data_IF_018027206289
#
_entry.id   IF_018027206289
#
_cell.length_a   1.000
_cell.length_b   1.000
_cell.length_c   1.000
_cell.angle_alpha   90.00
_cell.angle_beta   90.00
_cell.angle_gamma   90.00
#
_symmetry.space_group_name_H-M   'P 1'
#
loop_
_entity.id
_entity.type
_entity.pdbx_description
1 polymer ?
#
# COMPACT_ATOMS: atom_id res chain seq x y z
N UNK A 1 -20.57 -2.14 -20.53
CA UNK A 1 -19.41 -1.01 -20.99
C UNK A 1 -20.06 0.31 -19.87
N UNK A 2 -19.93 0.91 -19.54
CA UNK A 2 -20.41 1.82 -18.37
C UNK A 2 -20.02 1.07 -17.00
N UNK A 3 -20.25 0.04 -16.52
CA UNK A 3 -19.98 -0.40 -15.62
C UNK A 3 -18.91 -0.72 -15.09
N UNK A 4 -17.96 -1.08 -15.95
CA UNK A 4 -16.62 -1.35 -16.57
C UNK A 4 -16.05 -0.17 -16.53
N UNK A 5 -16.72 0.97 -17.12
CA UNK A 5 -15.66 1.85 -16.90
C UNK A 5 -15.52 2.40 -15.24
N UNK A 6 -16.63 2.47 -14.93
CA UNK A 6 -17.17 2.80 -13.47
C UNK A 6 -15.67 2.17 -12.42
N UNK A 7 -16.11 0.68 -12.61
CA UNK A 7 -15.20 -0.12 -12.00
C UNK A 7 -13.66 0.37 -11.97
N UNK A 8 -13.07 0.75 -13.27
CA UNK A 8 -12.03 0.62 -13.44
C UNK A 8 -11.45 2.44 -13.44
N UNK A 9 -12.14 3.16 -13.51
CA UNK A 9 -12.26 4.45 -13.09
C UNK A 9 -11.77 4.38 -11.50
N UNK A 10 -12.74 3.79 -10.38
CA UNK A 10 -13.10 3.85 -9.18
C UNK A 10 -11.24 3.16 -8.73
N UNK A 11 -11.28 1.90 -8.95
CA UNK A 11 -9.91 1.36 -9.04
C UNK A 11 -8.68 2.04 -9.30
N UNK A 12 -9.03 3.01 -10.55
CA UNK A 12 -7.99 3.90 -10.80
C UNK A 12 -7.62 5.05 -9.36
N UNK A 13 -8.73 5.26 -9.61
CA UNK A 13 -7.99 6.58 -8.31
C UNK A 13 -8.12 5.96 -6.91
N UNK A 14 -8.47 4.98 -6.49
CA UNK A 14 -8.80 4.62 -4.94
C UNK A 14 -7.20 4.26 -5.04
N UNK A 15 -6.21 3.18 -6.21
CA UNK A 15 -5.19 2.81 -5.99
C UNK A 15 -4.11 4.27 -6.21
N UNK A 16 -4.44 5.10 -7.00
CA UNK A 16 -3.43 6.71 -7.33
C UNK A 16 -3.06 7.12 -5.72
N UNK A 17 -4.26 7.17 -5.09
CA UNK A 17 -4.25 7.77 -3.98
C UNK A 17 -2.95 7.79 -2.60
N UNK A 18 -2.69 5.74 -2.83
CA UNK A 18 -1.45 5.42 -2.50
C UNK A 18 0.07 5.54 -3.07
N UNK A 19 -0.54 5.69 -4.18
CA UNK A 19 0.76 6.45 -4.72
C UNK A 19 1.22 7.88 -4.43
N UNK A 20 0.15 8.53 -4.67
CA UNK A 20 0.42 10.09 -4.49
C UNK A 20 1.19 9.96 -2.59
N UNK A 21 0.44 9.32 -2.19
CA UNK A 21 0.55 9.30 -0.83
C UNK A 21 2.27 8.80 -0.62
N UNK A 22 2.69 7.65 -1.50
CA UNK A 22 3.94 7.20 -1.49
C UNK A 22 5.09 8.44 -1.92
N UNK A 23 4.50 8.90 -3.24
CA UNK A 23 5.35 9.88 -3.53
C UNK A 23 5.49 10.88 -2.93
N UNK A 24 4.41 11.77 -1.75
CA UNK A 24 4.83 12.76 -0.69
C UNK A 24 5.97 12.17 0.33
N UNK A 25 5.79 11.30 0.83
CA UNK A 25 6.52 10.29 1.58
C UNK A 25 7.94 10.68 1.22
N UNK A 26 8.19 10.15 0.00
CA UNK A 26 9.74 10.12 -0.58
C UNK A 26 10.49 11.15 -0.71
N UNK A 27 9.78 12.19 -0.79
CA UNK A 27 10.22 13.48 -0.72
C UNK A 27 9.73 14.26 0.78
N UNK A 28 9.37 13.78 1.88
CA UNK A 28 9.27 14.52 3.28
C UNK A 28 10.28 14.34 3.81
N UNK A 29 10.88 15.50 4.72
CA UNK A 29 11.58 16.01 5.40
C UNK A 29 11.52 15.51 7.16
N UNK A 30 10.35 15.59 7.48
CA UNK A 30 9.96 15.02 8.47
C UNK A 30 9.33 13.45 8.38
N UNK A 31 9.71 12.81 9.17
CA UNK A 31 9.76 11.28 9.95
C UNK A 31 7.77 10.76 9.17
N UNK A 32 7.95 9.97 8.37
CA UNK A 32 6.01 9.73 8.01
C UNK A 32 5.75 8.71 9.10
N UNK A 33 4.66 8.48 9.18
CA UNK A 33 4.07 7.60 9.87
C UNK A 33 3.11 6.43 8.72
N UNK A 34 2.60 5.35 9.13
CA UNK A 34 1.90 4.47 7.95
C UNK A 34 0.72 4.38 8.19
N UNK A 35 0.38 5.10 9.22
CA UNK A 35 -1.29 5.66 9.26
C UNK A 35 -1.55 6.72 10.42
N UNK A 36 -2.61 7.02 10.40
CA UNK A 36 -2.83 8.15 11.51
C UNK A 36 -3.29 7.77 12.65
N UNK A 37 -3.24 6.68 12.92
CA UNK A 37 -3.18 6.04 14.68
C UNK A 37 -1.99 5.97 15.19
N UNK A 38 -0.12 5.97 14.66
CA UNK A 38 0.43 5.98 15.12
C UNK A 38 1.32 7.44 15.14
N UNK A 39 1.79 7.73 15.79
CA UNK A 39 3.03 8.98 16.16
C UNK A 39 3.73 8.42 14.95
N UNK A 40 4.05 9.69 14.43
CA UNK A 40 5.68 9.10 13.68
C UNK A 40 7.02 9.27 14.64
N UNK A 41 7.72 8.56 14.47
CA UNK A 41 9.18 8.36 15.65
C UNK A 41 9.54 9.88 14.85
N UNK A 42 10.43 10.23 16.28
CA UNK A 42 11.52 11.88 15.95
C UNK A 42 12.40 11.62 15.06
N UNK A 43 13.15 12.71 14.64
CA UNK A 43 14.23 12.59 13.82
C UNK A 43 15.43 12.17 14.77
N UNK A 44 15.66 12.29 15.99
CA UNK A 44 16.63 12.11 16.97
C UNK A 44 16.87 10.26 17.17
N UNK A 45 15.25 9.58 17.06
CA UNK A 45 15.32 8.17 17.05
C UNK A 45 15.13 7.28 15.98
N UNK A 46 16.01 7.82 15.07
CA UNK A 46 15.81 7.33 13.78
C UNK A 46 17.62 7.50 13.05
N UNK A 47 17.78 6.35 12.88
CA UNK A 47 18.97 5.85 11.97
C UNK A 47 19.54 7.21 10.69
N UNK A 48 18.44 7.08 9.89
CA UNK A 48 18.03 8.35 9.15
C UNK A 48 16.90 8.55 8.28
N UNK A 49 16.15 9.60 8.56
CA UNK A 49 14.84 9.92 8.06
C UNK A 49 14.66 9.85 6.95
N UNK A 50 15.65 10.23 5.78
CA UNK A 50 15.53 10.00 4.77
C UNK A 50 15.37 9.02 4.27
N UNK A 51 16.23 7.50 5.00
CA UNK A 51 15.99 6.33 4.43
C UNK A 51 14.44 5.93 4.96
N UNK A 52 14.04 6.26 5.89
CA UNK A 52 12.30 5.83 6.74
C UNK A 52 11.48 5.69 5.70
N UNK A 53 11.49 7.09 5.35
CA UNK A 53 10.46 8.32 4.30
C UNK A 53 10.86 7.56 3.00
N UNK A 54 11.94 7.37 2.01
CA UNK A 54 11.72 6.77 1.06
C UNK A 54 11.09 5.47 1.05
N UNK A 55 11.46 4.76 2.01
CA UNK A 55 11.04 3.00 2.33
C UNK A 55 9.76 3.30 2.36
N UNK A 56 9.33 3.47 3.06
CA UNK A 56 7.85 4.10 3.04
C UNK A 56 6.97 4.36 2.35
N UNK A 57 7.59 5.85 1.75
CA UNK A 57 6.92 5.86 0.10
C UNK A 57 7.02 5.07 -0.69
N UNK A 58 8.29 4.28 -0.95
CA UNK A 58 8.44 3.23 -1.67
C UNK A 58 7.17 2.22 -1.55
N UNK A 59 7.33 1.75 -0.51
CA UNK A 59 5.99 0.27 -0.15
C UNK A 59 4.53 1.16 -0.06
N UNK A 60 4.66 2.33 0.08
CA UNK A 60 3.18 2.83 -0.24
C UNK A 60 2.78 2.75 -2.00
N UNK A 61 3.77 3.40 -3.11
CA UNK A 61 3.87 3.11 -4.61
C UNK A 61 4.05 2.20 -5.04
N UNK A 62 4.19 1.13 -4.43
CA UNK A 62 4.32 -0.46 -4.65
C UNK A 62 2.84 -0.76 -4.49
N UNK A 63 2.35 -0.44 -3.04
CA UNK A 63 1.10 -1.29 -2.62
C UNK A 63 -0.08 -0.60 -3.86
N UNK A 64 -0.21 1.05 -3.96
CA UNK A 64 -1.11 1.63 -4.99
C UNK A 64 -1.03 0.56 -6.60
N UNK A 65 0.09 0.65 -6.89
CA UNK A 65 0.34 -0.50 -7.87
C UNK A 65 -0.60 -1.50 -8.16
N UNK A 66 0.21 -2.66 -6.83
CA UNK A 66 -0.44 -3.70 -6.54
C UNK A 66 -1.43 -3.73 -6.49
N UNK A 67 -2.30 -3.34 -5.65
CA UNK A 67 -4.39 -2.80 -5.47
C UNK A 67 -4.62 -2.54 -7.14
N UNK A 68 -3.48 -2.23 -7.84
CA UNK A 68 -4.73 -1.80 -8.65
C UNK A 68 -4.62 -2.72 -10.18
N UNK A 69 -3.74 -3.36 -10.11
CA UNK A 69 -3.54 -4.78 -10.83
C UNK A 69 -4.51 -5.88 -10.29
N UNK A 70 -4.29 -5.86 -8.55
CA UNK A 70 -5.30 -6.62 -8.17
C UNK A 70 -7.28 -6.22 -8.73
N UNK A 71 -7.30 -5.56 -8.44
CA UNK A 71 -8.77 -4.97 -8.86
C UNK A 71 -9.00 -5.25 -10.50
N UNK A 72 -7.79 -5.08 -11.06
CA UNK A 72 -8.16 -5.13 -12.86
C UNK A 72 -8.06 -6.38 -12.79
N UNK A 73 -7.67 -7.49 -12.01
CA UNK A 73 -7.24 -9.40 -11.88
C UNK A 73 -8.81 -9.82 -11.38
N UNK A 74 -9.71 -9.00 -10.50
CA UNK A 74 -10.59 -9.02 -10.14
C UNK A 74 -11.73 -8.93 -11.27
N UNK A 75 -11.73 -8.23 -11.70
CA UNK A 75 -12.90 -7.68 -12.76
C UNK A 75 -12.51 -8.73 -14.06
N UNK A 76 -11.35 -8.60 -14.27
CA UNK A 76 -10.94 -9.97 -15.44
C UNK A 76 -11.34 -11.36 -15.07
N UNK A 77 -11.30 -11.86 -13.52
CA UNK A 77 -11.74 -13.23 -12.93
C UNK A 77 -13.20 -13.57 -12.47
N UNK A 78 -14.00 -12.10 -12.92
CA UNK A 78 -15.48 -12.62 -12.92
C UNK A 78 -16.13 -12.70 -14.38
N UNK A 79 -15.00 -13.15 -15.47
CA UNK A 79 -15.19 -13.32 -17.03
C UNK A 79 -14.99 -14.68 -16.66
N UNK A 80 -13.42 -14.88 -16.19
CA UNK A 80 -12.89 -16.12 -16.68
C UNK A 80 -12.98 -17.02 -15.34
N UNK A 81 -13.50 -17.39 -14.34
CA UNK A 81 -13.94 -18.25 -13.58
C UNK A 81 -15.39 -18.06 -13.14
N UNK A 82 -16.06 -19.19 -13.53
CA UNK A 82 -17.37 -19.51 -13.18
C UNK A 82 -17.98 -19.71 -11.96
N UNK A 83 -17.20 -19.22 -11.08
CA UNK A 83 -17.49 -19.04 -9.40
C UNK A 83 -16.69 -17.72 -8.60
N UNK A 84 -18.19 -16.95 -8.66
CA UNK A 84 -17.37 -15.84 -7.86
C UNK A 84 -17.82 -16.03 -6.62
N UNK A 85 -17.77 -16.93 -5.70
CA UNK A 85 -17.86 -16.85 -4.65
C UNK A 85 -16.07 -17.35 -4.46
N UNK A 86 -15.33 -17.96 -5.42
CA UNK A 86 -14.03 -18.40 -5.36
C UNK A 86 -13.22 -17.04 -5.73
N UNK A 87 -13.78 -16.52 -7.15
CA UNK A 87 -13.18 -15.14 -7.39
C UNK A 87 -13.31 -14.28 -6.18
N UNK A 88 -13.84 -14.02 -5.54
CA UNK A 88 -14.36 -13.35 -4.24
C UNK A 88 -13.16 -13.88 -2.91
N UNK A 89 -13.09 -14.96 -2.66
CA UNK A 89 -11.94 -15.21 -1.99
C UNK A 89 -10.49 -15.08 -2.29
N UNK A 90 -10.58 -15.04 -3.46
CA UNK A 90 -8.97 -15.19 -3.82
C UNK A 90 -8.70 -13.49 -3.92
N UNK A 91 -9.76 -12.18 -4.09
CA UNK A 91 -9.36 -11.00 -4.19
C UNK A 91 -9.31 -10.62 -2.88
N UNK A 92 -10.40 -11.38 -1.89
CA UNK A 92 -10.32 -11.30 0.00
C UNK A 92 -8.55 -11.64 0.18
N UNK A 93 -8.12 -12.68 -0.40
CA UNK A 93 -6.97 -12.80 0.43
C UNK A 93 -6.05 -12.24 -0.43
N UNK A 94 -5.67 -12.00 -1.43
CA UNK A 94 -4.69 -10.50 -2.32
C UNK A 94 -4.72 -9.73 -1.28
N UNK A 95 -5.71 -8.95 -1.27
CA UNK A 95 -5.89 -7.49 -0.23
C UNK A 95 -5.60 -8.10 1.11
N UNK A 96 -5.84 -9.02 1.87
CA UNK A 96 -5.17 -9.02 3.32
C UNK A 96 -3.26 -9.11 2.57
N UNK A 97 -3.24 -10.17 2.08
CA UNK A 97 -1.74 -10.24 1.24
C UNK A 97 -0.81 -9.21 1.55
N UNK A 98 -1.37 -8.18 0.34
CA UNK A 98 -0.91 -6.57 0.54
C UNK A 98 -0.60 -6.10 1.40
N UNK A 99 -1.69 -5.80 2.42
CA UNK A 99 -2.02 -5.09 3.69
C UNK A 99 -1.05 -5.72 4.74
N UNK A 100 -0.92 -7.03 4.94
CA UNK A 100 -0.01 -8.07 5.75
C UNK A 100 1.51 -7.49 5.21
N UNK A 101 1.64 -7.87 4.11
CA UNK A 101 3.09 -7.25 3.58
C UNK A 101 3.49 -5.48 4.17
N UNK A 102 2.16 -5.07 3.77
CA UNK A 102 2.72 -3.50 4.25
C UNK A 102 3.74 -3.41 6.23
N UNK A 103 2.13 -4.20 6.48
CA UNK A 103 2.67 -4.09 8.19
C UNK A 103 3.96 -4.84 8.16
N UNK A 104 3.99 -6.21 7.98
CA UNK A 104 4.94 -6.76 7.84
C UNK A 104 6.63 -5.99 7.62
N UNK A 105 6.85 -4.96 6.56
CA UNK A 105 7.57 -4.05 6.03
C UNK A 105 7.85 -2.91 6.92
N UNK A 106 6.78 -2.39 7.65
CA UNK A 106 6.87 -1.30 8.54
C UNK A 106 7.76 -1.55 9.45
N UNK A 107 7.15 -3.22 10.49
CA UNK A 107 7.91 -3.82 11.31
C UNK A 107 9.18 -3.55 11.26
N UNK A 108 9.45 -4.58 10.17
CA UNK A 108 11.06 -4.45 9.82
C UNK A 108 11.56 -3.40 9.86
N UNK A 109 11.00 -2.10 8.70
CA UNK A 109 11.87 -0.86 9.15
C UNK A 109 11.95 -0.57 10.74
N UNK A 110 11.20 -0.64 11.69
CA UNK A 110 10.84 -0.27 12.83
C UNK A 110 12.48 -0.92 13.50
N UNK A 111 12.29 -1.92 13.47
CA UNK A 111 13.61 -2.98 13.80
C UNK A 111 15.03 -2.64 13.64
N UNK A 112 15.35 -2.01 12.44
CA UNK A 112 16.54 -1.57 11.56
C UNK A 112 16.92 -0.16 11.68
N UNK A 113 15.68 0.54 11.61
CA UNK A 113 16.03 2.25 11.61
C UNK A 113 15.46 2.84 12.94
N UNK A 114 15.18 2.20 13.86
CA UNK A 114 14.91 2.71 14.99
C UNK A 114 16.13 2.69 16.22
N UNK A 115 16.60 3.74 16.76
CA UNK A 115 17.66 3.43 17.43
C UNK A 115 16.94 3.10 18.87
N UNK A 116 17.24 1.71 19.09
CA UNK A 116 17.93 0.90 20.51
C UNK A 116 18.65 2.29 21.51
N UNK A 117 18.03 2.64 22.00
CA UNK A 117 18.69 2.73 23.63
C UNK A 117 19.17 1.74 24.26
#
# INVERSE_FOLDING_TARGET
MAATIIYLSISFLVSLIFVIIGIVQVHAKEPVSINTGEKPPKAEELVSVTEWNRKHGRNFIIYGCLLFITMVLFGISQVLIENTMLSLIIFALAIIGEIAWLEFNHNYLKRKLIIKE
#
